data_IF_306949001302
#
_entry.id   IF_306949001302
#
_cell.length_a   1.000
_cell.length_b   1.000
_cell.length_c   1.000
_cell.angle_alpha   90.00
_cell.angle_beta   90.00
_cell.angle_gamma   90.00
#
_symmetry.space_group_name_H-M   'P 1'
#
loop_
_entity.id
_entity.type
_entity.pdbx_description
1 polymer ?
#
# COMPACT_ATOMS: atom_id res chain seq x y z
N UNK A 1 9.06 -6.76 14.67
CA UNK A 1 9.30 -7.12 13.68
C UNK A 1 11.11 -6.51 13.58
N UNK A 2 12.17 -7.58 12.83
CA UNK A 2 13.15 -7.41 13.05
C UNK A 2 13.40 -6.40 11.72
N UNK A 3 14.21 -5.47 12.08
CA UNK A 3 14.93 -4.50 10.94
C UNK A 3 15.71 -4.89 10.22
N UNK A 4 16.37 -5.00 8.96
CA UNK A 4 17.91 -5.23 8.44
C UNK A 4 18.04 -3.75 7.77
N UNK A 5 19.10 -4.00 7.76
CA UNK A 5 20.24 -2.71 7.32
C UNK A 5 20.83 -2.87 5.97
N UNK A 6 20.26 -2.59 4.84
CA UNK A 6 20.82 -2.46 3.15
C UNK A 6 21.68 -1.77 2.97
N UNK A 7 22.62 -2.04 2.51
CA UNK A 7 23.49 -0.96 1.59
C UNK A 7 22.80 -1.08 0.08
N UNK A 8 22.00 0.01 -0.44
CA UNK A 8 21.84 0.20 -1.68
C UNK A 8 22.55 1.44 -2.89
N UNK A 9 22.55 1.06 -3.86
CA UNK A 9 22.91 2.17 -5.42
C UNK A 9 21.37 2.20 -5.55
N UNK A 10 21.22 3.70 -5.99
CA UNK A 10 20.02 4.12 -6.41
C UNK A 10 19.95 5.90 -7.39
N UNK A 11 19.88 6.22 -8.07
CA UNK A 11 19.68 6.97 -8.85
C UNK A 11 19.78 8.94 -7.54
N UNK A 12 20.56 9.47 -7.92
CA UNK A 12 20.27 10.54 -7.34
C UNK A 12 18.87 11.38 -7.13
N UNK A 13 18.43 11.35 -7.91
CA UNK A 13 16.92 12.15 -8.43
C UNK A 13 15.78 10.94 -7.65
N UNK A 14 16.03 9.44 -7.52
CA UNK A 14 15.27 8.73 -6.47
C UNK A 14 15.61 9.00 -5.01
N UNK A 15 17.14 9.76 -4.41
CA UNK A 15 17.05 9.57 -3.53
C UNK A 15 16.92 11.11 -3.01
N UNK A 16 16.73 12.28 -3.78
CA UNK A 16 16.05 13.48 -3.91
C UNK A 16 14.35 13.27 -3.55
N UNK A 17 13.86 12.26 -4.14
CA UNK A 17 12.50 11.80 -3.84
C UNK A 17 11.92 11.46 -2.44
N UNK A 18 12.60 10.53 -1.95
CA UNK A 18 12.90 10.09 -0.63
C UNK A 18 13.09 11.21 0.61
N UNK A 19 13.94 12.27 0.29
CA UNK A 19 14.40 13.47 0.87
C UNK A 19 12.86 14.35 1.14
N UNK A 20 12.69 14.23 -0.31
CA UNK A 20 11.71 15.90 -0.43
C UNK A 20 10.08 15.04 0.91
N UNK A 21 9.76 13.93 0.62
CA UNK A 21 9.25 12.82 1.56
C UNK A 21 9.48 13.44 2.74
N UNK A 22 10.55 12.59 3.54
CA UNK A 22 10.73 13.12 5.05
C UNK A 22 10.65 14.19 5.31
N UNK A 23 11.23 15.35 4.68
CA UNK A 23 11.35 16.58 4.40
C UNK A 23 9.71 17.36 4.92
N UNK A 24 9.51 16.67 4.07
CA UNK A 24 7.59 17.21 4.32
C UNK A 24 6.65 16.70 5.05
N UNK A 25 7.23 16.16 6.24
CA UNK A 25 7.10 14.82 7.34
C UNK A 25 5.99 14.04 7.00
N UNK A 26 6.16 13.40 5.74
CA UNK A 26 4.58 12.44 5.59
C UNK A 26 5.80 11.31 5.88
N UNK A 27 7.42 10.98 6.24
CA UNK A 27 7.75 9.56 6.64
C UNK A 27 8.58 9.93 7.37
N UNK A 28 8.96 9.46 8.60
CA UNK A 28 9.73 9.89 9.86
C UNK A 28 11.46 9.65 9.67
N UNK A 29 11.26 8.52 8.25
CA UNK A 29 12.86 8.26 7.44
C UNK A 29 12.49 8.00 6.00
N UNK A 30 13.68 7.82 5.18
CA UNK A 30 14.01 7.69 4.19
C UNK A 30 13.48 5.96 4.22
N UNK A 31 13.88 5.13 5.12
CA UNK A 31 13.40 3.72 5.75
C UNK A 31 12.10 3.49 5.78
N UNK A 32 11.39 4.27 6.49
CA UNK A 32 10.05 4.59 5.83
C UNK A 32 9.14 4.49 4.29
N UNK A 33 9.86 5.69 4.15
CA UNK A 33 9.67 6.25 2.61
C UNK A 33 9.70 4.84 1.98
N UNK A 34 10.94 4.25 1.82
CA UNK A 34 11.50 2.84 1.21
C UNK A 34 10.06 1.86 1.28
N UNK A 35 10.16 1.90 2.67
CA UNK A 35 8.77 0.41 3.25
C UNK A 35 7.83 0.68 2.81
N UNK A 36 7.31 2.07 2.32
CA UNK A 36 6.38 2.52 2.00
C UNK A 36 6.20 2.27 0.19
N UNK A 37 6.97 2.20 -0.46
CA UNK A 37 7.10 1.90 -1.49
C UNK A 37 7.21 0.61 -1.88
N UNK A 38 7.62 -0.20 -0.98
CA UNK A 38 8.27 -1.71 -1.20
C UNK A 38 5.99 -2.10 -0.79
N UNK A 39 5.55 -1.94 0.04
CA UNK A 39 4.15 -2.36 0.30
C UNK A 39 3.57 -1.84 -1.19
N UNK A 40 3.30 -0.91 -1.72
CA UNK A 40 2.52 0.02 -2.51
C UNK A 40 3.33 -1.00 -3.81
N UNK A 41 4.34 -1.41 -3.94
CA UNK A 41 4.75 -2.49 -5.32
C UNK A 41 4.02 -3.79 -4.90
N UNK A 42 3.79 -4.50 -3.91
CA UNK A 42 3.27 -5.67 -3.43
C UNK A 42 2.02 -5.48 -3.85
N UNK A 43 1.05 -4.40 -3.40
CA UNK A 43 -0.33 -4.07 -3.76
C UNK A 43 -0.46 -3.77 -5.00
N UNK A 44 0.58 -3.13 -6.06
CA UNK A 44 0.06 -3.31 -7.15
C UNK A 44 -0.09 -4.54 -7.77
N UNK A 45 0.95 -5.14 -7.38
CA UNK A 45 0.81 -6.78 -7.99
C UNK A 45 -0.36 -7.52 -7.88
N UNK A 46 -1.08 -7.39 -6.50
CA UNK A 46 -2.51 -7.74 -6.72
C UNK A 46 -3.95 -7.29 -6.88
N UNK A 47 -3.37 -6.01 -7.87
CA UNK A 47 -4.46 -5.07 -8.56
C UNK A 47 -5.64 -6.25 -9.12
N UNK A 48 -4.85 -7.03 -10.52
CA UNK A 48 -5.38 -7.66 -11.32
C UNK A 48 -6.36 -8.94 -10.75
N UNK A 49 -5.71 -9.66 -9.28
CA UNK A 49 -6.22 -10.28 -8.86
C UNK A 49 -7.66 -9.97 -8.22
N UNK A 50 -7.37 -8.90 -7.69
CA UNK A 50 -8.91 -8.56 -7.03
C UNK A 50 -9.66 -8.02 -7.74
N UNK A 51 -9.37 -7.71 -9.09
CA UNK A 51 -10.08 -7.24 -10.04
C UNK A 51 -11.08 -8.50 -10.97
N UNK A 52 -10.45 -9.63 -10.87
CA UNK A 52 -10.54 -10.86 -11.42
C UNK A 52 -11.73 -11.44 -10.36
N UNK A 53 -10.85 -11.77 -8.84
CA UNK A 53 -11.98 -12.10 -7.63
C UNK A 53 -13.53 -11.65 -7.79
N UNK A 54 -13.38 -10.11 -7.73
CA UNK A 54 -14.63 -9.05 -7.51
C UNK A 54 -15.31 -9.53 -9.30
N UNK A 55 -14.76 -9.78 -10.34
CA UNK A 55 -15.53 -10.28 -11.06
C UNK A 55 -16.36 -11.90 -11.55
N UNK A 56 -15.45 -12.79 -10.80
CA UNK A 56 -16.00 -13.92 -10.77
C UNK A 56 -17.28 -13.60 -9.54
N UNK A 57 -17.43 -13.07 -8.44
CA UNK A 57 -18.29 -12.65 -7.61
C UNK A 57 -19.58 -12.08 -8.20
N UNK A 58 -20.73 -12.63 -8.22
CA UNK A 58 -21.95 -12.49 -9.38
C UNK A 58 -23.45 -12.29 -8.34
N UNK A 59 -22.69 -12.66 -6.92
CA UNK A 59 -23.79 -12.56 -5.86
C UNK A 59 -24.37 -11.72 -5.64
N UNK A 60 -25.11 -11.32 -5.38
CA UNK A 60 -25.92 -9.71 -4.05
C UNK A 60 -26.77 -10.51 -3.01
N UNK A 61 -26.26 -11.22 -2.76
CA UNK A 61 -27.11 -12.55 -1.35
C UNK A 61 -26.34 -12.00 -0.21
N UNK A 62 -25.42 -11.09 -0.13
CA UNK A 62 -24.31 -10.58 0.71
C UNK A 62 -24.99 -9.02 1.26
N UNK A 63 -25.46 -8.29 0.16
CA UNK A 63 -26.34 -7.08 0.42
C UNK A 63 -27.10 -6.57 1.30
N UNK A 64 -28.17 -7.85 1.61
CA UNK A 64 -29.01 -7.58 2.55
C UNK A 64 -28.82 -7.47 3.69
N UNK A 65 -27.31 -7.97 4.26
CA UNK A 65 -26.75 -7.96 5.98
C UNK A 65 -25.94 -6.48 5.84
N UNK A 66 -25.91 -5.90 4.61
CA UNK A 66 -24.53 -4.42 4.23
C UNK A 66 -25.28 -3.53 5.75
N UNK A 67 -26.46 -3.39 6.12
CA UNK A 67 -27.45 -2.71 6.95
C UNK A 67 -26.86 -2.94 8.53
N UNK A 68 -26.62 -4.67 8.45
CA UNK A 68 -27.12 -4.77 10.17
C UNK A 68 -26.32 -4.05 11.36
N UNK A 69 -27.41 -4.10 12.20
CA UNK A 69 -26.57 -3.33 13.42
C UNK A 69 -26.73 -1.62 13.34
N UNK A 70 -26.35 -1.12 11.92
CA UNK A 70 -26.73 -0.13 11.80
C UNK A 70 -27.82 1.11 12.47
N UNK A 71 -28.69 0.36 13.37
CA UNK A 71 -30.10 0.58 13.72
C UNK A 71 -30.22 2.26 13.23
N UNK A 72 -31.64 2.49 12.99
CA UNK A 72 -32.20 3.65 12.61
C UNK A 72 -32.34 4.82 13.80
#
# INVERSE_FOLDING_TARGET
MSSVKVSVSIPHDDLAYLDTQTLSGRYASRSAALHDAIRMLRESELADAYAEAYGEWQDDEWENTAADGLGA
#
